data_IF_931082296754
#
_entry.id   IF_931082296754
#
_cell.length_a   1.000
_cell.length_b   1.000
_cell.length_c   1.000
_cell.angle_alpha   90.00
_cell.angle_beta   90.00
_cell.angle_gamma   90.00
#
_symmetry.space_group_name_H-M   'P 1'
#
loop_
_entity.id
_entity.type
_entity.pdbx_description
1 polymer ?
#
# COMPACT_ATOMS: atom_id res chain seq x y z
N UNK A 1 60.24 -7.71 26.31
CA UNK A 1 59.58 -6.24 25.82
C UNK A 1 58.95 -6.45 24.58
N UNK A 2 57.27 -6.60 24.51
CA UNK A 2 56.48 -7.18 23.58
C UNK A 2 56.60 -6.39 22.87
N UNK A 3 55.70 -6.20 21.71
CA UNK A 3 55.03 -5.47 21.25
C UNK A 3 53.75 -4.95 21.04
N UNK A 4 53.33 -3.94 21.00
CA UNK A 4 52.11 -3.41 21.19
C UNK A 4 50.93 -3.97 19.84
N UNK A 5 50.16 -4.27 19.75
CA UNK A 5 49.23 -5.15 19.04
C UNK A 5 48.22 -3.68 18.96
N UNK A 6 48.37 -3.17 17.93
CA UNK A 6 46.85 -2.28 17.60
C UNK A 6 45.74 -3.37 17.51
N UNK A 7 44.64 -2.91 18.51
CA UNK A 7 43.39 -3.59 17.82
C UNK A 7 42.94 -3.14 16.49
N UNK A 8 42.48 -4.04 15.50
CA UNK A 8 41.63 -3.52 14.31
C UNK A 8 40.53 -3.00 14.92
N UNK A 9 39.90 -1.87 14.44
CA UNK A 9 39.03 -1.78 14.78
C UNK A 9 37.48 -2.43 14.22
N UNK A 10 36.70 -2.37 15.41
CA UNK A 10 35.18 -3.03 14.85
C UNK A 10 34.31 -2.30 13.68
N UNK A 11 34.95 -2.43 12.42
CA UNK A 11 33.79 -1.83 11.51
C UNK A 11 32.73 -2.48 11.47
N UNK A 12 31.83 -2.28 12.04
CA UNK A 12 30.43 -2.38 12.11
C UNK A 12 29.82 -1.54 11.25
N UNK A 13 30.25 -2.11 9.91
CA UNK A 13 29.07 -1.09 8.67
C UNK A 13 28.20 -1.20 8.70
N UNK A 14 27.07 -0.52 9.85
CA UNK A 14 25.93 -0.47 9.01
C UNK A 14 25.73 -0.15 7.83
N UNK A 15 24.91 -1.30 7.06
CA UNK A 15 24.81 -0.45 5.82
C UNK A 15 23.68 0.32 5.82
N UNK A 16 24.21 1.18 4.89
CA UNK A 16 22.96 2.60 5.22
C UNK A 16 21.99 2.06 3.86
N UNK A 17 20.92 2.39 5.21
CA UNK A 17 19.48 1.87 4.27
C UNK A 17 19.24 2.43 2.79
N UNK A 18 18.85 2.24 1.98
CA UNK A 18 18.90 2.68 0.55
C UNK A 18 17.43 3.85 0.76
N UNK A 19 18.10 5.11 -0.06
CA UNK A 19 17.20 5.95 0.38
C UNK A 19 15.58 5.29 -0.51
N UNK A 20 14.32 5.92 0.21
CA UNK A 20 13.14 5.46 -0.14
C UNK A 20 12.53 5.79 -1.28
N UNK A 21 11.59 5.54 -2.39
CA UNK A 21 11.28 5.53 -3.07
C UNK A 21 9.69 6.23 -2.87
N UNK A 22 9.72 7.68 -2.95
CA UNK A 22 8.61 8.50 -2.42
C UNK A 22 7.43 7.40 -3.47
N UNK A 23 5.89 7.29 -2.95
CA UNK A 23 4.70 6.84 -3.31
C UNK A 23 4.74 7.99 -3.87
N UNK A 24 4.01 8.08 -5.16
CA UNK A 24 3.58 9.27 -6.57
C UNK A 24 2.54 8.98 -7.50
N UNK A 25 1.81 10.27 -8.03
CA UNK A 25 0.84 9.51 -9.44
C UNK A 25 1.97 9.10 -10.49
N UNK A 26 1.17 8.37 -10.73
CA UNK A 26 2.48 7.73 -11.81
C UNK A 26 3.29 6.30 -11.68
N UNK A 27 3.44 6.11 -10.40
CA UNK A 27 4.43 5.43 -9.89
C UNK A 27 3.64 4.16 -10.11
N UNK A 28 4.31 2.65 -10.29
CA UNK A 28 4.06 1.44 -10.64
C UNK A 28 4.05 0.65 -9.29
N UNK A 29 3.53 -0.08 -8.65
CA UNK A 29 3.60 -1.28 -7.82
C UNK A 29 3.17 -2.63 -8.15
N UNK A 30 4.09 -3.41 -8.19
CA UNK A 30 4.18 -4.94 -8.52
C UNK A 30 3.81 -5.96 -7.35
N UNK A 31 2.70 -6.43 -7.39
CA UNK A 31 2.42 -7.19 -5.99
C UNK A 31 2.58 -8.93 -6.69
N UNK A 32 3.81 -9.22 -5.74
CA UNK A 32 3.99 -10.88 -5.88
C UNK A 32 3.50 -11.35 -4.40
N UNK A 33 2.35 -12.28 -4.23
CA UNK A 33 2.52 -13.07 -3.02
C UNK A 33 3.21 -14.39 -3.13
N UNK A 34 3.87 -14.42 -2.01
CA UNK A 34 4.57 -15.54 -1.77
C UNK A 34 4.16 -16.27 -0.34
N UNK A 35 3.93 -17.43 -0.30
CA UNK A 35 3.77 -17.81 1.51
C UNK A 35 3.88 -17.25 2.83
N UNK A 36 3.37 -17.73 3.56
CA UNK A 36 3.35 -16.56 5.01
C UNK A 36 5.02 -17.24 5.73
N UNK A 37 5.23 -18.43 5.42
CA UNK A 37 6.54 -19.04 6.04
C UNK A 37 7.18 -18.35 5.16
N UNK A 38 7.54 -17.71 4.00
CA UNK A 38 8.68 -17.15 3.34
C UNK A 38 9.16 -15.77 4.11
N UNK A 39 10.61 -16.28 4.49
CA UNK A 39 11.73 -15.05 5.27
C UNK A 39 12.45 -14.67 3.96
N UNK A 40 12.40 -13.25 4.33
CA UNK A 40 13.01 -12.41 2.80
C UNK A 40 14.65 -12.48 3.09
N UNK A 41 15.54 -12.37 2.24
CA UNK A 41 17.11 -12.39 2.64
C UNK A 41 17.16 -10.71 3.07
N UNK A 42 16.47 -10.07 3.03
CA UNK A 42 16.37 -8.54 3.25
C UNK A 42 15.15 -7.72 3.46
N UNK A 43 14.63 -7.15 4.29
CA UNK A 43 13.34 -6.58 4.00
C UNK A 43 12.81 -5.48 2.98
N UNK A 44 14.09 -5.05 3.10
CA UNK A 44 14.30 -3.81 1.56
C UNK A 44 15.67 -4.00 0.56
N UNK A 45 15.18 -3.85 -0.40
CA UNK A 45 16.22 -4.03 -1.76
C UNK A 45 16.34 -2.90 -2.34
N UNK A 46 17.43 -2.45 -3.17
CA UNK A 46 17.43 -1.46 -4.02
C UNK A 46 17.44 -2.12 -5.45
N UNK A 47 16.64 -2.67 -6.36
CA UNK A 47 16.37 -2.95 -7.29
C UNK A 47 16.66 -2.33 -8.74
N UNK A 48 18.16 -1.68 -9.50
CA UNK A 48 18.06 -0.98 -10.37
C UNK A 48 17.17 0.72 -9.68
N UNK A 49 16.46 1.11 -10.45
CA UNK A 49 15.83 2.75 -10.17
C UNK A 49 14.44 2.13 -8.97
N UNK A 50 14.50 0.90 -8.64
CA UNK A 50 13.27 0.47 -7.79
C UNK A 50 13.69 -0.30 -6.69
N UNK A 51 12.31 0.00 -5.69
CA UNK A 51 12.30 -0.52 -4.14
C UNK A 51 11.68 -1.46 -3.95
N UNK A 52 12.54 -2.58 -3.98
CA UNK A 52 11.39 -3.60 -3.63
C UNK A 52 11.30 -4.05 -1.94
N UNK A 53 10.08 -3.86 -0.84
CA UNK A 53 9.84 -4.00 -0.37
C UNK A 53 8.96 -5.19 0.29
N UNK A 54 9.48 -6.06 1.53
CA UNK A 54 8.60 -7.63 2.11
C UNK A 54 7.69 -6.92 3.21
N UNK A 55 6.01 -7.39 2.76
CA UNK A 55 5.65 -7.12 3.73
C UNK A 55 4.99 -8.26 4.24
N UNK A 56 4.03 -8.30 5.50
CA UNK A 56 3.77 -9.82 6.04
C UNK A 56 2.52 -9.46 5.95
N UNK A 57 1.74 -10.48 5.92
CA UNK A 57 0.40 -10.51 6.38
C UNK A 57 -0.25 -10.71 7.44
N UNK A 58 -0.99 -9.87 7.95
CA UNK A 58 -1.13 -9.79 9.19
C UNK A 58 -2.93 -10.24 9.56
N UNK A 59 -3.98 -9.16 8.90
CA UNK A 59 -5.35 -9.11 9.21
C UNK A 59 -5.84 -9.46 7.64
N UNK A 60 -7.30 -9.71 7.32
CA UNK A 60 -7.97 -9.96 6.51
C UNK A 60 -7.46 -10.86 5.38
N UNK A 61 -8.20 -11.20 4.33
CA UNK A 61 -8.59 -11.91 2.92
C UNK A 61 -7.43 -12.75 3.22
N UNK A 62 -6.24 -12.05 2.71
CA UNK A 62 -4.82 -12.90 2.29
C UNK A 62 -3.78 -12.82 3.48
N UNK A 63 -4.15 -12.54 4.37
CA UNK A 63 -3.25 -12.56 5.85
C UNK A 63 -2.27 -13.88 6.42
N UNK A 64 -2.42 -15.20 5.42
CA UNK A 64 -1.67 -16.45 5.49
C UNK A 64 -0.36 -15.87 4.36
N UNK A 65 -0.66 -14.82 3.37
CA UNK A 65 0.54 -14.96 2.21
C UNK A 65 0.94 -13.58 2.18
N UNK A 66 2.46 -13.16 2.15
CA UNK A 66 3.30 -12.07 2.61
C UNK A 66 3.27 -11.64 0.78
N UNK A 67 3.82 -10.30 1.03
CA UNK A 67 3.54 -9.49 -0.12
C UNK A 67 5.25 -8.79 -0.75
N UNK A 68 5.62 -9.71 -1.82
CA UNK A 68 7.28 -9.02 -2.29
C UNK A 68 6.29 -7.76 -3.29
N UNK A 69 6.33 -6.40 -2.40
CA UNK A 69 6.34 -5.24 -3.18
C UNK A 69 7.48 -4.18 -3.67
N UNK A 70 7.43 -4.26 -5.37
CA UNK A 70 8.14 -3.60 -6.13
C UNK A 70 7.39 -2.30 -6.64
N UNK A 71 8.10 -1.06 -5.74
CA UNK A 71 7.89 0.37 -6.29
C UNK A 71 8.63 0.72 -7.54
N UNK A 72 8.08 1.09 -8.16
CA UNK A 72 8.95 1.47 -9.49
C UNK A 72 8.32 3.17 -9.47
N UNK A 73 9.27 4.20 -9.57
CA UNK A 73 8.61 5.88 -9.56
C UNK A 73 8.73 5.86 -11.34
N UNK A 74 8.71 5.02 -12.30
CA UNK A 74 7.61 5.09 -13.42
C UNK A 74 7.44 4.05 -14.44
N UNK A 75 6.04 4.27 -14.90
CA UNK A 75 5.58 3.39 -15.50
C UNK A 75 6.46 2.36 -16.88
N UNK A 76 7.28 2.78 -17.13
CA UNK A 76 8.11 2.54 -18.25
C UNK A 76 9.17 1.07 -17.97
N UNK A 77 9.15 1.18 -16.46
CA UNK A 77 9.98 -0.17 -16.32
C UNK A 77 9.38 -1.24 -15.80
N UNK A 78 8.76 -1.67 -17.17
CA UNK A 78 8.29 -3.13 -17.51
C UNK A 78 9.38 -3.97 -16.87
N UNK A 79 9.08 -4.73 -16.32
CA UNK A 79 9.61 -5.93 -15.32
C UNK A 79 8.85 -7.14 -16.09
N UNK A 80 9.13 -7.05 -16.82
CA UNK A 80 9.35 -8.34 -18.06
C UNK A 80 9.40 -10.30 -17.29
N UNK A 81 8.21 -10.47 -16.88
CA UNK A 81 8.50 -11.78 -17.12
C UNK A 81 9.53 -12.30 -15.83
N UNK A 82 8.70 -12.52 -14.46
CA UNK A 82 9.35 -13.24 -13.64
C UNK A 82 8.43 -14.33 -13.28
N UNK A 83 8.70 -15.44 -14.37
CA UNK A 83 8.70 -16.46 -14.88
C UNK A 83 8.10 -17.82 -13.48
N UNK A 84 8.01 -17.18 -12.21
CA UNK A 84 8.26 -17.80 -10.52
C UNK A 84 7.42 -17.49 -10.03
N UNK A 85 6.24 -16.56 -10.04
CA UNK A 85 5.12 -16.78 -9.76
C UNK A 85 4.21 -17.18 -10.43
N UNK A 86 3.49 -18.56 -9.96
CA UNK A 86 1.98 -18.95 -10.78
C UNK A 86 0.90 -18.35 -9.30
N UNK A 87 0.71 -17.21 -8.89
CA UNK A 87 0.10 -16.75 -8.06
C UNK A 87 -1.24 -15.81 -8.75
N UNK A 88 -2.35 -16.26 -9.13
CA UNK A 88 -3.37 -15.36 -9.71
C UNK A 88 -3.53 -14.65 -9.18
N UNK A 89 -3.19 -14.02 -8.13
CA UNK A 89 -3.51 -13.61 -7.45
C UNK A 89 -2.49 -11.94 -7.48
N UNK A 90 -1.01 -12.25 -8.76
CA UNK A 90 0.09 -11.64 -8.85
C UNK A 90 -0.77 -10.32 -9.55
N UNK A 91 -0.29 -9.02 -9.28
CA UNK A 91 -0.63 -8.05 -10.40
C UNK A 91 0.38 -6.37 -10.11
N UNK A 92 -0.50 -5.75 -11.13
CA UNK A 92 0.41 -4.49 -11.28
C UNK A 92 -0.33 -3.41 -11.29
N UNK A 93 0.04 -2.29 -10.96
CA UNK A 93 -1.01 -1.05 -10.23
C UNK A 93 0.16 -0.37 -10.55
N UNK A 94 -1.04 1.10 -10.73
CA UNK A 94 -0.56 2.44 -11.21
C UNK A 94 -0.99 3.33 -10.07
N UNK A 95 -0.25 4.12 -9.25
CA UNK A 95 -0.62 4.65 -8.67
C UNK A 95 -1.62 6.16 -9.28
N UNK A 96 -2.84 6.39 -9.59
CA UNK A 96 -3.28 7.18 -9.85
C UNK A 96 -3.78 8.36 -9.23
N UNK A 97 -4.02 8.50 -7.99
CA UNK A 97 -4.75 9.49 -7.60
C UNK A 97 -3.65 9.34 -5.66
N UNK A 98 -2.86 10.39 -5.16
CA UNK A 98 -2.61 10.55 -3.74
C UNK A 98 -3.05 11.81 -2.73
N UNK A 99 -3.68 12.54 -3.27
CA UNK A 99 -4.21 13.60 -2.49
C UNK A 99 -3.05 14.69 -2.64
N UNK A 100 -3.06 15.25 -1.54
CA UNK A 100 -1.45 16.04 -1.46
C UNK A 100 -0.35 15.43 -2.00
N UNK A 101 0.95 15.71 -1.93
CA UNK A 101 2.20 15.37 -2.73
C UNK A 101 2.71 14.44 -1.54
N UNK A 102 3.07 13.42 -1.81
CA UNK A 102 3.51 12.58 -0.51
C UNK A 102 5.02 12.67 -0.03
N UNK A 103 5.59 13.16 1.41
CA UNK A 103 6.62 13.69 1.48
C UNK A 103 7.58 13.15 2.63
N UNK A 104 6.82 12.15 3.25
CA UNK A 104 7.18 11.29 4.07
C UNK A 104 7.82 9.62 3.25
N UNK A 105 8.53 8.71 3.98
CA UNK A 105 8.33 7.09 3.97
C UNK A 105 7.26 6.59 4.69
N UNK A 106 6.40 6.69 3.46
CA UNK A 106 5.08 5.87 3.98
C UNK A 106 5.31 4.11 3.74
N UNK A 107 6.53 3.73 3.63
CA UNK A 107 6.85 2.46 3.61
C UNK A 107 8.02 1.94 4.49
N UNK A 108 8.40 2.71 5.86
CA UNK A 108 9.52 2.32 6.65
C UNK A 108 8.38 0.86 7.40
N UNK A 109 10.11 0.38 7.57
CA UNK A 109 9.42 -0.61 8.94
C UNK A 109 8.08 -0.18 9.56
N UNK A 110 7.22 -1.24 10.49
CA UNK A 110 6.29 -1.18 11.22
C UNK A 110 5.29 -0.56 10.55
N UNK A 111 4.88 0.11 9.25
CA UNK A 111 4.03 1.05 8.63
C UNK A 111 3.04 -0.49 8.28
N UNK A 112 1.91 0.06 8.43
CA UNK A 112 0.18 -0.56 7.98
C UNK A 112 0.47 -0.31 6.28
N UNK A 113 0.40 -1.20 5.07
CA UNK A 113 -0.31 -1.40 4.30
C UNK A 113 -1.79 -2.27 3.98
N UNK A 114 -2.48 -1.29 4.15
CA UNK A 114 -3.84 -1.55 4.42
C UNK A 114 -4.71 -1.54 2.70
N UNK A 115 -4.40 -3.06 2.17
CA UNK A 115 -4.89 -3.06 0.78
C UNK A 115 -6.30 -3.36 0.71
N UNK A 116 -7.27 -2.33 -0.49
CA UNK A 116 -8.74 -2.21 -0.32
C UNK A 116 -9.20 -2.40 -1.82
N UNK A 117 -9.97 -3.64 -2.02
CA UNK A 117 -10.37 -3.59 -3.45
C UNK A 117 -11.94 -2.50 -3.49
N UNK A 118 -11.62 -2.01 -4.69
CA UNK A 118 -12.93 -0.99 -5.20
C UNK A 118 -13.97 -2.29 -6.40
N UNK A 119 -14.79 -2.70 -6.29
CA UNK A 119 -15.53 -2.97 -6.93
C UNK A 119 -16.47 -1.97 -7.77
N UNK A 120 -16.36 -1.68 -9.16
CA UNK A 120 -17.23 -0.78 -9.57
C UNK A 120 -18.99 -1.62 -9.97
N UNK A 121 -19.81 -0.99 -9.87
CA UNK A 121 -21.08 -1.34 -10.59
C UNK A 121 -20.87 -1.33 -12.29
N UNK A 122 -21.93 -2.44 -12.77
CA UNK A 122 -21.31 -2.61 -14.25
C UNK A 122 -21.80 -1.81 -15.02
N UNK A 123 -21.90 -0.64 -14.93
CA UNK A 123 -22.67 0.31 -15.90
C UNK A 123 -22.02 1.67 -15.22
N UNK A 124 -21.14 1.51 -14.07
CA UNK A 124 -20.13 2.69 -13.66
C UNK A 124 -19.22 3.23 -14.91
N UNK A 125 -19.37 4.43 -15.32
CA UNK A 125 -18.43 5.27 -15.64
C UNK A 125 -16.98 5.11 -15.15
N UNK A 126 -16.34 4.93 -15.36
CA UNK A 126 -14.47 4.85 -14.97
C UNK A 126 -13.62 5.93 -14.80
N UNK A 127 -13.97 6.85 -16.06
CA UNK A 127 -13.55 8.28 -15.75
C UNK A 127 -13.97 9.06 -15.38
N UNK A 128 -15.82 9.34 -15.24
CA UNK A 128 -16.12 10.24 -14.02
C UNK A 128 -15.98 9.70 -12.50
N UNK A 129 -15.39 8.24 -12.42
CA UNK A 129 -15.38 7.56 -10.89
C UNK A 129 -14.10 8.31 -10.75
N UNK A 130 -13.04 7.73 -11.69
CA UNK A 130 -11.55 8.67 -11.49
C UNK A 130 -11.74 10.50 -11.11
N UNK A 131 -12.63 10.65 -12.36
CA UNK A 131 -12.73 12.57 -11.82
C UNK A 131 -13.02 12.66 -10.55
N UNK A 132 -14.27 11.74 -10.00
CA UNK A 132 -14.69 12.25 -8.92
C UNK A 132 -13.71 11.65 -7.52
N UNK A 133 -13.10 10.74 -7.58
CA UNK A 133 -11.91 10.66 -7.00
C UNK A 133 -11.16 11.58 -6.86
N UNK A 134 -10.64 12.68 -7.92
CA UNK A 134 -9.70 13.55 -8.21
C UNK A 134 -10.17 14.57 -7.26
N UNK A 135 -11.56 14.97 -7.54
CA UNK A 135 -12.12 16.02 -7.27
C UNK A 135 -12.99 16.95 -6.27
N UNK A 136 -13.10 15.34 -5.87
CA UNK A 136 -13.95 15.56 -4.52
C UNK A 136 -13.64 14.55 -3.36
N UNK A 137 -13.04 13.29 -3.80
CA UNK A 137 -13.04 12.26 -2.99
C UNK A 137 -11.24 12.80 -2.02
N UNK A 138 -10.83 12.65 -2.93
CA UNK A 138 -9.23 12.33 -2.75
C UNK A 138 -8.35 13.79 -1.93
N UNK A 139 -8.96 15.07 -2.50
CA UNK A 139 -9.23 16.19 -1.59
C UNK A 139 -9.75 16.11 -0.16
N UNK A 140 -10.64 15.72 0.44
CA UNK A 140 -11.56 15.07 1.14
C UNK A 140 -10.38 14.43 2.24
N UNK A 141 -10.34 12.98 1.68
CA UNK A 141 -9.90 11.86 2.51
C UNK A 141 -8.29 11.18 2.49
N UNK A 142 -7.86 11.73 1.44
CA UNK A 142 -6.27 10.91 1.33
C UNK A 142 -5.60 11.84 2.50
N UNK A 143 -5.78 13.12 2.96
CA UNK A 143 -4.86 13.71 4.27
C UNK A 143 -5.62 13.81 5.59
N UNK A 144 -6.82 13.21 5.43
CA UNK A 144 -7.38 13.49 6.86
C UNK A 144 -7.14 13.51 7.94
N UNK A 145 -6.44 12.05 8.19
CA UNK A 145 -5.70 12.09 9.50
C UNK A 145 -4.05 12.12 9.52
N UNK A 146 -3.40 12.85 10.54
CA UNK A 146 -2.24 12.86 10.23
C UNK A 146 -1.39 12.03 10.15
N UNK A 147 -1.58 10.69 11.05
CA UNK A 147 -1.08 9.76 11.04
C UNK A 147 -1.53 8.57 9.65
N UNK A 148 -1.85 8.91 8.89
CA UNK A 148 -2.27 7.83 7.88
C UNK A 148 -2.34 8.57 6.32
N UNK A 149 -2.94 7.83 5.57
CA UNK A 149 -2.10 8.39 4.07
C UNK A 149 -3.39 7.40 3.31
N UNK A 150 -4.17 8.45 2.52
CA UNK A 150 -4.83 7.29 0.88
C UNK A 150 -4.75 7.46 -0.15
N UNK A 151 -3.75 6.43 -1.03
CA UNK A 151 -3.96 6.88 -1.71
C UNK A 151 -4.82 5.62 -2.89
N UNK A 152 -5.03 5.85 -4.26
CA UNK A 152 -5.70 5.10 -4.96
C UNK A 152 -4.75 4.36 -6.40
N UNK A 153 -4.97 3.17 -6.63
CA UNK A 153 -4.30 2.26 -7.34
C UNK A 153 -5.29 1.57 -8.93
N UNK A 154 -4.78 1.78 -10.01
CA UNK A 154 -5.45 0.65 -10.96
C UNK A 154 -4.84 0.14 -11.36
N UNK A 155 -5.03 -1.48 -11.41
CA UNK A 155 -4.40 -2.44 -11.74
C UNK A 155 -4.14 -2.18 -13.46
N UNK A 156 -3.22 -2.93 -14.06
CA UNK A 156 -3.07 -2.43 -15.47
C UNK A 156 -2.51 -4.00 -15.49
N UNK A 157 -1.93 -5.22 -14.87
CA UNK A 157 -1.41 -6.32 -14.89
C UNK A 157 -2.60 -7.12 -13.96
N UNK A 158 -2.54 -8.48 -14.16
CA UNK A 158 -3.55 -9.18 -13.52
C UNK A 158 -4.65 -9.77 -13.82
N UNK A 159 -5.28 -10.43 -13.01
CA UNK A 159 -7.28 -11.30 -13.29
C UNK A 159 -7.79 -10.07 -13.09
N UNK A 160 -7.52 -8.39 -12.41
CA UNK A 160 -8.50 -7.54 -12.11
C UNK A 160 -7.74 -6.59 -12.79
N UNK A 161 -7.32 -6.79 -13.91
CA UNK A 161 -6.64 -5.66 -14.83
C UNK A 161 -8.22 -4.72 -15.59
N UNK A 162 -7.69 -3.24 -15.25
CA UNK A 162 -8.46 -2.49 -15.09
C UNK A 162 -9.75 -1.94 -14.55
N UNK A 163 -9.30 -2.50 -13.17
CA UNK A 163 -10.63 -2.31 -11.75
C UNK A 163 -9.30 -1.65 -10.93
N UNK A 164 -10.27 -0.52 -9.41
CA UNK A 164 -9.74 -0.15 -8.91
C UNK A 164 -9.09 -0.72 -7.73
N UNK A 165 -8.31 -0.04 -6.16
CA UNK A 165 -8.26 0.09 -5.29
C UNK A 165 -7.66 0.75 -4.32
N UNK A 166 -7.59 0.73 -3.06
CA UNK A 166 -7.11 2.33 -2.21
C UNK A 166 -6.37 1.13 -1.38
N UNK A 167 -5.38 2.13 -1.28
CA UNK A 167 -4.25 1.34 0.15
C UNK A 167 -4.28 2.77 1.32
N UNK A 168 -4.68 2.21 1.94
CA UNK A 168 -4.47 3.11 3.05
C UNK A 168 -3.28 2.78 3.80
N UNK A 169 -2.69 3.52 4.25
CA UNK A 169 -1.43 3.56 4.81
C UNK A 169 -1.35 4.08 6.05
N UNK A 170 -1.04 3.33 7.21
CA UNK A 170 -0.92 3.62 8.31
C UNK A 170 0.33 3.78 9.45
N UNK A 171 0.73 4.97 10.07
CA UNK A 171 1.67 4.91 10.32
C UNK A 171 2.57 3.42 11.40
N UNK A 172 1.52 3.04 11.98
CA UNK A 172 2.35 2.00 13.05
C UNK A 172 0.88 0.83 13.02
N UNK A 173 1.00 -0.16 13.97
CA UNK A 173 0.11 -1.32 14.30
C UNK A 173 -0.69 -0.54 15.45
N UNK A 174 -0.13 0.33 16.35
CA UNK A 174 -0.98 1.17 17.35
C UNK A 174 -1.96 1.59 16.65
N UNK A 175 -1.41 2.59 16.01
CA UNK A 175 -2.70 3.54 15.15
C UNK A 175 -3.37 2.95 14.51
N UNK A 176 -3.24 2.16 13.50
CA UNK A 176 -4.49 0.76 13.05
C UNK A 176 -5.57 0.69 13.92
N UNK A 177 -4.65 -0.15 15.53
CA UNK A 177 -5.73 -0.63 16.41
C UNK A 177 -6.37 0.61 17.33
N UNK A 178 -5.78 1.69 17.28
CA UNK A 178 -6.31 2.60 17.83
C UNK A 178 -7.60 3.14 16.65
N UNK A 179 -7.27 2.64 15.35
CA UNK A 179 -8.44 3.34 14.79
C UNK A 179 -9.88 1.71 14.29
N UNK A 180 -9.09 0.54 14.52
CA UNK A 180 -9.76 -0.70 14.27
C UNK A 180 -9.49 -1.33 15.37
N UNK A 181 -9.88 -1.33 16.62
CA UNK A 181 -9.29 -2.09 17.90
C UNK A 181 -9.96 -3.82 17.01
N UNK A 182 -10.87 -4.48 16.33
CA UNK A 182 -11.25 -5.05 16.24
C UNK A 182 -11.15 -5.23 14.58
N UNK A 183 -10.88 -6.17 13.80
CA UNK A 183 -10.71 -5.94 12.49
C UNK A 183 -12.00 -6.10 11.85
N UNK A 184 -12.08 -4.96 10.96
CA UNK A 184 -13.42 -4.56 10.60
C UNK A 184 -14.21 -3.71 11.05
N UNK A 185 -14.10 -3.43 12.57
CA UNK A 185 -14.94 -2.70 13.04
C UNK A 185 -14.16 -1.40 13.77
N UNK A 186 -14.33 -0.13 13.12
CA UNK A 186 -14.08 1.19 13.66
C UNK A 186 -14.43 1.16 15.10
N UNK A 187 -13.37 2.37 15.64
CA UNK A 187 -13.59 2.25 17.00
C UNK A 187 -14.10 3.82 17.56
N UNK A 188 -15.22 3.99 18.07
CA UNK A 188 -15.78 4.85 18.69
C UNK A 188 -15.11 6.27 18.16
N UNK A 189 -13.54 6.41 18.20
CA UNK A 189 -13.23 7.67 17.64
C UNK A 189 -13.40 8.04 16.08
N UNK A 190 -12.85 6.34 15.52
CA UNK A 190 -12.67 6.63 13.86
C UNK A 190 -14.52 6.76 13.24
N UNK A 191 -15.44 6.08 14.00
CA UNK A 191 -17.03 6.03 13.67
C UNK A 191 -17.23 7.62 13.63
N UNK A 192 -16.98 8.55 14.59
CA UNK A 192 -17.20 9.95 15.13
C UNK A 192 -16.38 10.66 13.99
N UNK A 193 -15.36 10.66 13.43
CA UNK A 193 -14.74 11.32 12.61
C UNK A 193 -15.24 11.05 11.14
N UNK A 194 -15.72 9.52 10.53
CA UNK A 194 -16.47 9.21 9.83
C UNK A 194 -17.73 10.54 9.36
N UNK A 195 -18.57 10.25 10.71
CA UNK A 195 -20.00 11.28 10.36
C UNK A 195 -19.55 12.30 9.93
N UNK A 196 -18.47 13.07 10.34
CA UNK A 196 -18.04 14.41 9.20
C UNK A 196 -18.09 14.32 7.92
N UNK A 197 -17.96 13.06 7.66
CA UNK A 197 -17.96 12.90 5.81
C UNK A 197 -18.52 11.89 5.24
N UNK A 198 -19.23 11.27 5.79
CA UNK A 198 -20.40 10.19 5.07
C UNK A 198 -21.33 10.84 4.27
N UNK A 199 -21.71 11.84 4.02
CA UNK A 199 -22.03 12.00 2.77
C UNK A 199 -21.45 11.68 1.01
N UNK A 200 -19.68 11.59 1.89
CA UNK A 200 -19.12 11.09 0.39
C UNK A 200 -19.76 9.61 -0.11
N UNK A 201 -19.94 8.83 1.00
CA UNK A 201 -20.70 7.66 0.58
C UNK A 201 -21.71 7.28 0.01
N UNK A 202 -22.65 8.30 0.54
CA UNK A 202 -23.73 8.34 -0.55
C UNK A 202 -24.28 8.00 -1.79
N UNK A 203 -25.37 7.70 -2.07
CA UNK A 203 -25.70 6.98 -3.00
C UNK A 203 -25.16 7.60 -4.59
N UNK A 204 -25.50 9.17 -4.38
CA UNK A 204 -25.06 10.04 -5.10
C UNK A 204 -24.15 10.65 -5.60
N UNK A 205 -22.88 10.06 -4.60
CA UNK A 205 -21.55 10.77 -4.90
C UNK A 205 -20.58 8.92 -5.05
N UNK A 206 -20.09 8.66 -4.13
CA UNK A 206 -18.98 7.23 -4.25
C UNK A 206 -20.42 6.13 -4.43
N UNK A 207 -21.10 5.64 -3.70
CA UNK A 207 -21.74 4.97 -3.78
C UNK A 207 -22.85 4.88 -5.39
N UNK A 208 -22.62 6.33 -6.30
CA UNK A 208 -23.55 6.03 -7.41
C UNK A 208 -22.24 4.49 -8.53
N UNK A 209 -21.08 4.52 -7.56
CA UNK A 209 -20.23 4.14 -8.49
C UNK A 209 -19.45 2.78 -8.38
N UNK A 210 -19.68 2.68 -6.78
CA UNK A 210 -19.22 1.45 -6.22
C UNK A 210 -20.29 0.60 -5.78
N UNK A 211 -20.13 -0.75 -5.72
CA UNK A 211 -21.29 -1.90 -5.41
C UNK A 211 -20.92 -2.50 -3.97
N UNK A 212 -22.09 -2.76 -3.19
CA UNK A 212 -21.96 -2.64 -1.90
C UNK A 212 -21.51 -3.83 -1.40
N UNK A 213 -20.78 -4.61 -1.71
CA UNK A 213 -20.67 -6.20 -1.62
C UNK A 213 -19.36 -6.14 -1.70
N UNK A 214 -18.29 -5.78 -1.54
CA UNK A 214 -17.02 -5.94 -2.12
C UNK A 214 -15.82 -5.48 -1.12
N UNK A 215 -16.15 -5.11 0.36
CA UNK A 215 -15.55 -5.16 1.20
C UNK A 215 -13.85 -6.45 0.95
N UNK A 216 -12.87 -6.34 0.18
CA UNK A 216 -12.09 -6.81 0.30
C UNK A 216 -11.05 -6.35 0.57
N UNK A 217 -10.43 -6.79 1.90
CA UNK A 217 -9.31 -5.78 2.72
C UNK A 217 -7.96 -6.92 2.81
N UNK A 218 -6.74 -7.01 2.92
CA UNK A 218 -5.94 -7.32 3.27
C UNK A 218 -4.95 -6.34 4.04
N UNK A 219 -4.59 -6.40 5.59
CA UNK A 219 -3.73 -4.93 5.90
C UNK A 219 -2.31 -6.40 6.36
N UNK A 220 -1.28 -5.46 5.94
CA UNK A 220 0.58 -5.87 5.91
C UNK A 220 1.08 -5.01 6.43
N UNK A 221 2.09 -5.53 7.09
CA UNK A 221 3.16 -5.05 8.03
C UNK A 221 4.45 -4.81 7.18
N UNK A 222 5.00 -3.77 6.89
CA UNK A 222 6.16 -3.29 6.43
C UNK A 222 7.25 -4.07 6.95
N UNK A 223 8.11 -4.93 6.58
CA UNK A 223 8.96 -5.32 7.11
C UNK A 223 10.57 -4.45 7.74
#
# INVERSE_FOLDING_TARGET
>A
MSPRMMAQGDMDGAMERPAPVLLREGAQLSFQFVSGDTEPDADMVQDGNSMVYFLEGERGRHEDMNLKLTVSPDTNTMSLDDDTSDSELDADYVVFETGKEVKEDWLRPGTIFGFHHIALKPDADKAEFEKFIRNVWSPTQSDALPDSKIIFLKSIRGDRAGEYSFVWIIDSEETRDYYFPESGVPSKMYTEFEKGWSWIAADDQMGKFVSPDTEEFTDYVVR
#
